data_IF_718088720057
#
_entry.id   IF_718088720057
#
_cell.length_a   1.000
_cell.length_b   1.000
_cell.length_c   1.000
_cell.angle_alpha   90.00
_cell.angle_beta   90.00
_cell.angle_gamma   90.00
#
_symmetry.space_group_name_H-M   'P 1'
#
loop_
_entity.id
_entity.type
_entity.pdbx_description
1 polymer ?
#
# COMPACT_ATOMS: atom_id res chain seq x y z
N UNK A 1 -51.54 -53.83 2.60
CA UNK A 1 -51.20 -52.76 3.53
C UNK A 1 -50.53 -53.70 4.86
N UNK A 2 -49.10 -53.28 5.14
CA UNK A 2 -48.82 -54.04 6.51
C UNK A 2 -49.61 -52.85 7.76
N UNK A 3 -49.59 -54.03 8.91
CA UNK A 3 -49.71 -53.24 10.02
C UNK A 3 -49.02 -52.05 10.40
N UNK A 4 -47.70 -52.39 10.43
CA UNK A 4 -46.63 -51.12 11.00
C UNK A 4 -46.59 -50.07 9.62
N UNK A 5 -47.35 -49.85 8.57
CA UNK A 5 -47.45 -48.87 7.83
C UNK A 5 -48.99 -48.13 8.87
N UNK A 6 -49.91 -48.52 8.42
CA UNK A 6 -51.27 -48.43 9.25
C UNK A 6 -50.64 -47.64 10.44
N UNK A 7 -49.97 -48.13 11.23
CA UNK A 7 -49.70 -47.43 12.49
C UNK A 7 -48.36 -45.85 12.69
N UNK A 8 -47.71 -46.37 11.94
CA UNK A 8 -46.97 -44.83 10.72
C UNK A 8 -47.85 -43.86 11.03
N UNK A 9 -48.85 -44.21 9.93
CA UNK A 9 -49.30 -43.28 9.26
C UNK A 9 -50.60 -41.96 9.94
N UNK A 10 -50.79 -43.54 11.14
CA UNK A 10 -51.98 -42.74 11.97
C UNK A 10 -51.03 -41.93 13.18
N UNK A 11 -50.26 -42.23 13.26
CA UNK A 11 -49.09 -41.36 14.81
C UNK A 11 -48.46 -39.90 13.51
N UNK A 12 -48.02 -40.27 12.41
CA UNK A 12 -48.26 -38.42 11.66
C UNK A 12 -49.18 -37.91 11.32
N UNK A 13 -50.67 -38.61 11.43
CA UNK A 13 -51.58 -37.94 11.82
C UNK A 13 -51.85 -36.90 12.89
N UNK A 14 -51.53 -37.74 13.82
CA UNK A 14 -51.73 -37.79 15.37
C UNK A 14 -50.78 -36.55 15.78
N UNK A 15 -49.61 -36.59 15.25
CA UNK A 15 -48.33 -35.38 15.60
C UNK A 15 -48.85 -34.24 14.10
N UNK A 16 -49.34 -34.32 13.31
CA UNK A 16 -50.09 -33.13 12.60
C UNK A 16 -51.19 -32.66 13.25
N UNK A 17 -52.00 -32.97 14.11
CA UNK A 17 -53.12 -32.16 14.45
C UNK A 17 -52.57 -31.58 16.14
N UNK A 18 -51.65 -31.63 16.48
CA UNK A 18 -50.99 -31.02 17.65
C UNK A 18 -49.84 -29.84 16.93
N UNK A 19 -49.31 -30.50 15.99
CA UNK A 19 -47.83 -29.53 15.62
C UNK A 19 -48.61 -28.27 15.07
N UNK A 20 -50.31 -28.79 13.82
CA UNK A 20 -50.26 -27.74 13.01
C UNK A 20 -50.85 -26.45 13.69
N UNK A 21 -51.71 -26.37 15.01
CA UNK A 21 -52.15 -25.05 15.99
C UNK A 21 -50.81 -24.70 15.95
N UNK A 22 -49.44 -25.13 17.08
CA UNK A 22 -48.57 -24.65 17.32
C UNK A 22 -48.07 -24.09 16.08
N UNK A 23 -47.88 -24.66 14.92
CA UNK A 23 -47.13 -23.88 13.71
C UNK A 23 -47.73 -22.31 13.21
N UNK A 24 -49.07 -22.67 13.09
CA UNK A 24 -49.85 -21.28 13.07
C UNK A 24 -50.05 -20.40 13.71
N UNK A 25 -49.48 -20.40 15.14
CA UNK A 25 -49.20 -19.55 16.15
C UNK A 25 -47.73 -19.07 15.82
N UNK A 26 -46.93 -20.18 15.92
CA UNK A 26 -45.88 -18.90 15.23
C UNK A 26 -45.21 -18.14 14.49
N UNK A 27 -46.40 -18.95 13.36
CA UNK A 27 -45.78 -17.87 11.70
C UNK A 27 -46.90 -16.68 12.29
N UNK A 28 -48.28 -16.28 12.72
CA UNK A 28 -48.82 -15.79 13.20
C UNK A 28 -47.86 -14.44 14.25
N UNK A 29 -47.39 -15.37 15.31
CA UNK A 29 -46.53 -14.35 16.10
C UNK A 29 -45.33 -13.94 15.24
N UNK A 30 -44.63 -14.44 14.21
CA UNK A 30 -43.55 -14.26 13.53
C UNK A 30 -44.16 -13.24 12.61
N UNK A 31 -45.11 -13.06 11.87
CA UNK A 31 -45.35 -12.09 11.07
C UNK A 31 -45.77 -10.78 11.94
N UNK A 32 -46.72 -10.90 13.14
CA UNK A 32 -46.68 -9.75 13.69
C UNK A 32 -45.46 -8.90 14.33
N UNK A 33 -44.00 -10.09 14.67
CA UNK A 33 -42.98 -9.78 15.18
C UNK A 33 -42.44 -8.56 14.03
N UNK A 34 -41.97 -9.34 13.04
CA UNK A 34 -41.30 -9.02 11.65
C UNK A 34 -42.23 -7.72 11.16
N UNK A 35 -43.51 -7.84 11.34
CA UNK A 35 -44.03 -6.34 10.44
C UNK A 35 -44.36 -5.74 11.33
N UNK A 36 -45.01 -5.62 12.35
CA UNK A 36 -44.98 -4.45 13.91
C UNK A 36 -44.15 -3.83 14.82
N UNK A 37 -44.13 -5.06 15.42
CA UNK A 37 -42.64 -4.62 16.65
C UNK A 37 -41.72 -4.63 15.86
N UNK A 38 -41.00 -5.47 15.25
CA UNK A 38 -39.61 -4.82 14.92
C UNK A 38 -39.51 -3.36 14.03
N UNK A 39 -39.85 -3.27 13.24
CA UNK A 39 -40.19 -1.67 12.93
C UNK A 39 -40.08 -0.53 13.51
N UNK A 40 -41.70 -1.17 14.65
CA UNK A 40 -41.86 -0.11 15.59
C UNK A 40 -40.20 0.09 16.54
N UNK A 41 -40.01 -0.67 17.32
CA UNK A 41 -38.67 -1.01 17.81
C UNK A 41 -37.58 -0.33 17.66
N UNK A 42 -37.12 -0.82 15.90
CA UNK A 42 -35.99 -0.10 15.09
C UNK A 42 -36.06 1.28 15.51
N UNK A 43 -37.45 1.44 14.98
CA UNK A 43 -37.54 2.96 14.95
C UNK A 43 -37.79 3.82 16.52
N UNK A 44 -37.83 3.31 17.17
CA UNK A 44 -38.01 4.00 18.91
C UNK A 44 -36.12 3.86 19.01
N UNK A 45 -35.52 2.65 19.42
CA UNK A 45 -33.88 2.58 19.58
C UNK A 45 -33.46 3.61 18.46
N UNK A 46 -33.94 3.96 17.26
CA UNK A 46 -32.80 4.77 16.24
C UNK A 46 -33.23 5.92 16.47
N UNK A 47 -34.28 6.95 16.45
CA UNK A 47 -35.04 8.23 17.30
C UNK A 47 -34.94 8.58 18.35
N UNK A 48 -35.16 7.82 19.40
CA UNK A 48 -34.85 7.99 20.90
C UNK A 48 -33.89 7.46 21.29
N UNK A 49 -33.50 5.92 21.48
CA UNK A 49 -32.38 5.33 22.18
C UNK A 49 -30.97 5.78 21.99
N UNK A 50 -30.83 5.82 20.94
CA UNK A 50 -29.37 6.22 20.39
C UNK A 50 -29.05 8.06 20.36
N UNK A 51 -29.94 8.92 20.37
CA UNK A 51 -29.65 10.47 20.76
C UNK A 51 -29.86 10.20 22.38
N UNK A 52 -30.59 9.80 22.86
CA UNK A 52 -30.19 9.64 24.68
C UNK A 52 -28.87 9.14 24.85
N UNK A 53 -28.34 7.85 24.76
CA UNK A 53 -27.29 7.44 25.13
C UNK A 53 -26.04 8.36 24.44
N UNK A 54 -26.05 8.97 23.32
CA UNK A 54 -25.24 9.94 22.75
C UNK A 54 -25.08 11.33 23.46
N UNK A 55 -26.04 11.57 24.25
CA UNK A 55 -26.28 12.64 24.69
C UNK A 55 -25.80 12.61 26.18
N UNK A 56 -26.23 10.89 27.08
CA UNK A 56 -25.95 10.92 27.99
C UNK A 56 -23.94 10.22 27.93
N UNK A 57 -23.61 10.06 27.46
CA UNK A 57 -22.19 9.88 26.71
C UNK A 57 -21.15 11.42 26.97
N UNK A 58 -21.94 11.91 25.76
CA UNK A 58 -21.61 13.38 25.88
C UNK A 58 -21.27 14.00 27.35
N UNK A 59 -22.86 14.39 27.79
CA UNK A 59 -22.98 14.62 29.12
C UNK A 59 -22.04 14.21 30.21
N UNK A 60 -22.55 13.29 30.47
CA UNK A 60 -21.88 12.50 31.86
C UNK A 60 -20.71 11.36 31.64
N UNK A 61 -20.59 10.58 30.67
CA UNK A 61 -19.35 9.50 30.78
C UNK A 61 -18.09 10.22 30.31
N UNK A 62 -18.50 11.13 29.17
CA UNK A 62 -17.04 11.58 28.66
C UNK A 62 -16.50 12.59 29.22
N UNK A 63 -17.04 13.57 30.24
CA UNK A 63 -16.61 14.40 31.45
C UNK A 63 -15.85 13.37 32.52
N UNK A 64 -16.45 12.86 32.65
CA UNK A 64 -15.90 11.71 33.97
C UNK A 64 -14.84 10.80 33.20
N UNK A 65 -14.83 10.26 32.23
CA UNK A 65 -14.08 9.32 31.85
C UNK A 65 -12.53 10.51 31.48
N UNK A 66 -12.47 11.68 31.32
CA UNK A 66 -11.25 12.70 30.98
C UNK A 66 -10.61 12.75 32.48
N UNK A 67 -11.78 12.76 33.77
CA UNK A 67 -11.52 13.70 34.69
C UNK A 67 -10.68 12.05 35.15
N UNK A 68 -11.57 11.32 35.55
CA UNK A 68 -10.94 9.91 35.99
C UNK A 68 -9.84 9.30 35.42
N UNK A 69 -9.92 9.27 34.12
CA UNK A 69 -8.55 8.22 33.70
C UNK A 69 -7.60 9.09 32.44
N UNK A 70 -8.02 10.43 32.22
CA UNK A 70 -6.85 10.78 31.21
C UNK A 70 -6.61 11.65 31.93
N UNK A 71 -6.59 12.95 33.06
CA UNK A 71 -5.82 13.29 34.13
C UNK A 71 -4.68 12.90 34.44
N UNK A 72 -5.41 11.78 35.20
CA UNK A 72 -4.58 10.65 36.28
C UNK A 72 -3.52 10.40 35.67
N UNK A 73 -3.89 9.88 34.23
CA UNK A 73 -3.03 9.63 33.45
C UNK A 73 -1.59 10.19 32.96
N UNK A 74 -2.24 11.89 32.64
CA UNK A 74 -1.49 12.52 32.09
C UNK A 74 -0.11 12.63 33.13
N UNK A 75 -1.04 12.75 34.92
CA UNK A 75 0.05 13.53 35.21
C UNK A 75 0.73 12.27 35.54
N UNK A 76 0.49 11.14 35.73
CA UNK A 76 1.42 9.45 35.81
C UNK A 76 2.62 9.63 34.88
N UNK A 77 2.07 9.80 34.03
CA UNK A 77 3.21 9.70 32.63
C UNK A 77 4.04 10.88 32.67
N UNK A 78 3.98 12.25 32.93
CA UNK A 78 4.93 13.48 33.28
C UNK A 78 5.75 13.26 34.64
N UNK A 79 5.15 13.11 35.96
CA UNK A 79 5.52 12.74 36.88
C UNK A 79 6.30 11.44 37.03
N UNK A 80 5.83 9.99 37.06
CA UNK A 80 6.86 9.27 37.18
C UNK A 80 7.23 8.50 35.98
N UNK A 81 6.43 8.19 34.74
CA UNK A 81 7.11 7.51 33.67
C UNK A 81 8.26 8.52 33.01
N UNK A 82 7.74 9.53 32.39
CA UNK A 82 9.02 10.25 31.84
C UNK A 82 9.89 10.10 32.26
N UNK A 83 9.99 10.73 33.51
CA UNK A 83 11.74 10.79 34.41
C UNK A 83 12.35 8.98 34.32
N UNK A 84 11.40 8.10 34.49
CA UNK A 84 11.73 6.78 34.82
C UNK A 84 12.44 6.56 33.59
N UNK A 85 11.59 6.52 32.25
CA UNK A 85 12.12 6.33 30.78
C UNK A 85 13.45 7.28 30.25
N UNK A 86 13.56 8.63 31.03
CA UNK A 86 14.96 9.39 30.63
C UNK A 86 15.92 8.92 31.86
N UNK A 87 15.68 8.11 32.27
CA UNK A 87 16.84 7.99 33.57
C UNK A 87 17.64 6.30 33.01
N UNK A 88 16.37 5.92 32.38
CA UNK A 88 16.40 4.17 31.95
C UNK A 88 17.64 4.65 30.75
N UNK A 89 16.76 5.21 30.00
CA UNK A 89 17.47 5.81 28.54
C UNK A 89 18.76 6.27 28.86
N UNK A 90 19.27 7.24 29.86
CA UNK A 90 20.71 8.13 30.00
C UNK A 90 21.43 7.03 30.51
N UNK A 91 21.28 6.72 31.73
CA UNK A 91 22.04 5.76 32.63
C UNK A 91 22.23 4.55 32.00
N UNK A 92 21.25 3.41 31.65
CA UNK A 92 21.63 2.52 31.13
C UNK A 92 21.29 1.57 30.04
N UNK A 93 20.59 2.17 29.35
CA UNK A 93 20.45 1.83 27.68
C UNK A 93 21.35 2.81 26.67
N UNK A 94 21.23 4.13 26.80
CA UNK A 94 22.43 4.74 26.33
C UNK A 94 23.96 4.32 26.16
N UNK A 95 24.35 3.95 27.77
CA UNK A 95 25.92 3.79 27.46
C UNK A 95 26.00 1.99 27.11
N UNK A 96 25.36 1.10 27.37
CA UNK A 96 25.11 -0.17 26.62
C UNK A 96 25.45 -0.22 25.35
N UNK A 97 24.42 0.58 24.65
CA UNK A 97 24.22 0.89 23.68
C UNK A 97 25.65 1.10 22.67
N UNK A 98 26.01 2.32 23.34
CA UNK A 98 27.53 3.17 22.73
C UNK A 98 28.24 2.06 23.19
N UNK A 99 28.55 1.44 24.89
CA UNK A 99 29.63 0.48 24.49
C UNK A 99 29.71 -1.31 23.89
N UNK A 100 28.73 -1.77 23.57
CA UNK A 100 28.32 -3.27 23.54
C UNK A 100 28.49 -3.17 21.66
N UNK A 101 27.46 -1.85 21.47
CA UNK A 101 27.22 -1.97 19.75
C UNK A 101 28.11 -0.72 18.78
N UNK A 102 28.19 0.25 19.56
CA UNK A 102 28.74 1.16 18.68
C UNK A 102 30.63 1.30 18.34
N UNK A 103 30.89 0.91 19.96
CA UNK A 103 32.31 0.47 19.90
C UNK A 103 33.04 -0.05 19.08
N UNK A 104 32.50 -1.51 19.31
CA UNK A 104 32.72 -2.33 18.52
C UNK A 104 32.50 -2.60 16.77
N UNK A 105 31.77 -2.23 16.57
CA UNK A 105 31.05 -1.25 14.71
C UNK A 105 32.15 -0.57 14.53
N UNK A 106 32.50 0.57 15.63
CA UNK A 106 33.87 0.97 15.20
C UNK A 106 34.83 0.58 15.04
N UNK A 107 35.25 -0.11 16.14
CA UNK A 107 36.73 -0.84 16.24
C UNK A 107 36.69 -1.49 14.26
N UNK A 108 35.58 -2.37 14.20
CA UNK A 108 35.54 -2.91 13.01
C UNK A 108 35.76 -2.11 11.94
N UNK A 109 34.95 -1.08 11.90
CA UNK A 109 35.40 0.00 10.68
C UNK A 109 37.13 0.32 11.01
N UNK A 110 37.60 0.29 11.84
CA UNK A 110 38.82 1.44 11.60
C UNK A 110 39.85 0.50 11.62
N UNK A 111 39.64 -1.20 11.80
CA UNK A 111 40.55 -1.92 11.92
C UNK A 111 40.74 -2.96 10.88
N UNK A 112 38.96 -3.30 10.68
CA UNK A 112 38.99 -3.98 9.07
C UNK A 112 38.22 -3.27 8.04
N UNK A 113 37.45 -2.73 8.09
CA UNK A 113 36.87 -2.09 6.68
C UNK A 113 37.77 -1.40 6.17
N UNK A 114 38.03 -0.30 6.93
CA UNK A 114 39.10 0.87 6.64
C UNK A 114 40.44 0.34 5.90
N UNK A 115 41.14 -0.31 6.44
CA UNK A 115 42.02 -1.23 5.92
C UNK A 115 41.73 -1.87 4.33
N UNK A 116 40.46 -2.75 4.42
CA UNK A 116 40.25 -3.39 3.46
C UNK A 116 39.54 -2.17 2.38
N UNK A 117 39.07 -1.32 2.49
CA UNK A 117 38.77 -0.24 1.77
C UNK A 117 39.57 0.35 1.10
N UNK A 118 40.90 0.92 1.76
CA UNK A 118 41.94 1.86 1.36
C UNK A 118 42.89 1.02 0.53
N UNK A 119 42.95 -0.05 0.72
CA UNK A 119 44.13 -1.30 -0.14
C UNK A 119 43.74 -2.10 -1.10
N UNK A 120 42.73 -2.56 -0.80
CA UNK A 120 41.79 -3.37 -1.62
C UNK A 120 40.43 -3.08 -2.49
N UNK A 121 39.69 -2.51 -2.07
CA UNK A 121 38.70 -1.79 -2.65
C UNK A 121 39.04 -0.91 -3.53
N UNK A 122 39.54 0.21 -3.53
CA UNK A 122 40.03 1.60 -3.59
C UNK A 122 40.89 1.37 -5.07
N UNK A 123 42.04 0.06 -5.35
CA UNK A 123 42.67 0.19 -5.95
C UNK A 123 41.68 -0.99 -6.83
N UNK A 124 41.31 -1.93 -6.66
CA UNK A 124 39.98 -2.61 -7.69
C UNK A 124 39.47 -1.86 -8.18
N UNK A 125 38.51 -0.55 -7.77
CA UNK A 125 37.52 0.23 -8.47
C UNK A 125 38.31 0.80 -9.57
N UNK A 126 39.60 1.30 -8.66
CA UNK A 126 40.00 2.23 -9.66
C UNK A 126 40.44 1.63 -11.11
N UNK A 127 41.10 0.28 -11.18
CA UNK A 127 41.34 -0.71 -11.99
C UNK A 127 40.02 -1.09 -13.23
N UNK A 128 39.14 -1.10 -12.08
CA UNK A 128 37.59 -1.66 -12.96
C UNK A 128 37.21 0.19 -13.88
N UNK A 129 37.41 1.38 -13.18
CA UNK A 129 37.56 2.60 -13.78
C UNK A 129 38.15 2.40 -15.14
N UNK A 130 39.42 2.25 -15.02
CA UNK A 130 40.44 2.03 -16.18
C UNK A 130 39.61 1.63 -16.89
N UNK A 131 39.58 0.02 -17.03
CA UNK A 131 38.91 -1.07 -17.98
C UNK A 131 38.06 -0.76 -18.08
N UNK A 132 36.61 0.16 -17.91
CA UNK A 132 35.78 0.78 -18.13
C UNK A 132 35.83 1.34 -19.67
N UNK A 133 36.82 2.79 -19.25
CA UNK A 133 37.48 3.78 -20.08
C UNK A 133 38.10 2.83 -21.32
N UNK A 134 38.47 2.17 -21.11
CA UNK A 134 39.02 1.47 -22.10
C UNK A 134 38.03 0.39 -23.51
N UNK A 135 37.41 -0.26 -22.93
CA UNK A 135 35.98 -0.74 -23.16
C UNK A 135 35.23 -0.46 -23.56
N UNK A 136 35.03 1.44 -23.08
CA UNK A 136 34.29 2.34 -23.85
C UNK A 136 34.40 2.58 -25.40
N UNK A 137 36.41 3.07 -25.20
CA UNK A 137 37.17 3.66 -26.29
C UNK A 137 36.80 2.45 -27.52
N UNK A 138 37.03 1.54 -26.85
CA UNK A 138 37.54 0.50 -28.01
C UNK A 138 36.05 0.63 -28.94
N UNK A 139 34.88 0.27 -28.15
CA UNK A 139 33.33 0.03 -28.14
C UNK A 139 33.15 1.06 -29.56
N UNK A 140 33.12 2.43 -29.16
CA UNK A 140 32.70 3.50 -29.51
C UNK A 140 33.96 3.73 -30.68
N UNK A 141 35.25 3.43 -30.76
CA UNK A 141 36.30 2.89 -32.26
C UNK A 141 35.44 1.97 -33.14
N UNK A 142 34.80 1.03 -32.76
CA UNK A 142 33.95 -0.42 -33.41
C UNK A 142 32.34 0.31 -33.93
N UNK A 143 32.17 1.21 -32.78
CA UNK A 143 30.88 1.51 -33.69
C UNK A 143 31.00 2.63 -34.67
N UNK A 144 32.14 3.24 -34.64
CA UNK A 144 32.50 4.09 -35.60
C UNK A 144 32.80 3.45 -37.04
N UNK A 145 33.47 2.48 -36.86
CA UNK A 145 33.52 1.78 -38.27
C UNK A 145 32.47 1.33 -38.83
N UNK A 146 32.08 0.33 -37.41
CA UNK A 146 31.03 -0.60 -38.51
C UNK A 146 29.38 0.01 -38.69
N UNK A 147 29.26 0.94 -37.82
CA UNK A 147 27.96 1.75 -37.84
C UNK A 147 28.00 3.31 -38.45
N UNK A 148 28.69 3.71 -38.04
CA UNK A 148 28.49 5.63 -38.28
C UNK A 148 29.32 5.60 -39.57
N UNK A 149 30.44 4.79 -39.84
CA UNK A 149 30.52 4.79 -41.18
C UNK A 149 29.98 4.68 -42.48
N UNK A 150 29.82 3.28 -42.10
CA UNK A 150 28.85 2.91 -43.79
C UNK A 150 27.71 3.36 -43.69
N UNK A 151 26.86 3.76 -42.31
CA UNK A 151 25.53 4.65 -42.55
C UNK A 151 25.75 5.70 -43.42
N UNK A 152 26.91 6.65 -42.66
CA UNK A 152 27.35 8.08 -43.76
C UNK A 152 27.42 7.90 -44.89
N UNK A 153 28.25 7.25 -45.09
CA UNK A 153 27.89 5.93 -46.82
C UNK A 153 26.98 6.17 -47.49
N UNK A 154 26.26 5.60 -47.16
CA UNK A 154 24.86 5.15 -47.35
C UNK A 154 24.15 6.12 -47.54
N UNK A 155 23.93 7.13 -46.79
CA UNK A 155 22.96 8.68 -46.40
C UNK A 155 23.69 9.39 -47.92
N UNK A 156 25.06 9.36 -47.95
CA UNK A 156 25.48 9.93 -48.65
C UNK A 156 25.79 9.68 -50.40
N UNK A 157 25.42 8.15 -50.58
CA UNK A 157 25.09 7.60 -51.81
C UNK A 157 23.84 7.14 -52.18
N UNK A 158 22.87 6.24 -51.34
CA UNK A 158 21.76 6.26 -51.62
C UNK A 158 20.62 7.16 -51.33
N UNK A 159 20.89 7.96 -49.84
CA UNK A 159 19.56 8.28 -49.52
C UNK A 159 19.64 10.08 -50.01
N UNK A 160 20.55 10.50 -49.78
CA UNK A 160 21.29 12.07 -50.24
C UNK A 160 20.91 12.71 -51.60
N UNK A 161 20.68 11.64 -52.98
CA UNK A 161 20.88 11.76 -53.98
C UNK A 161 19.15 12.31 -54.13
N UNK A 162 18.61 10.93 -54.06
CA UNK A 162 17.07 11.40 -54.43
C UNK A 162 16.13 12.29 -53.54
N UNK A 163 16.74 12.45 -52.29
CA UNK A 163 16.35 13.44 -51.03
C UNK A 163 16.67 14.55 -52.02
N UNK A 164 17.65 15.07 -52.41
CA UNK A 164 17.67 16.58 -52.61
C UNK A 164 17.39 16.57 -54.15
N UNK A 165 16.89 15.47 -55.02
CA UNK A 165 16.15 15.58 -56.04
C UNK A 165 14.91 15.56 -55.87
N UNK A 166 14.08 15.18 -54.90
CA UNK A 166 12.50 15.43 -54.02
C UNK A 166 12.60 16.68 -53.57
N UNK A 167 13.72 17.04 -52.93
CA UNK A 167 13.49 18.49 -52.38
C UNK A 167 13.50 19.94 -53.44
N UNK A 168 14.16 19.61 -54.70
CA UNK A 168 14.27 20.68 -56.17
C UNK A 168 12.96 20.58 -56.47
N UNK A 169 12.81 19.06 -56.84
CA UNK A 169 11.95 19.20 -58.11
C UNK A 169 10.41 18.47 -57.62
N UNK A 170 10.16 18.19 -56.10
CA UNK A 170 8.96 18.41 -55.89
C UNK A 170 8.62 19.77 -54.94
N UNK A 171 9.28 19.32 -53.63
CA UNK A 171 8.99 20.34 -52.34
C UNK A 171 8.95 21.95 -52.40
N UNK A 172 10.50 22.81 -53.88
CA UNK A 172 10.31 23.84 -53.86
C UNK A 172 9.49 24.09 -54.66
N UNK A 173 8.72 23.63 -56.05
CA UNK A 173 7.55 23.80 -56.67
C UNK A 173 6.35 24.27 -55.99
N UNK A 174 6.20 22.76 -55.15
CA UNK A 174 5.01 23.05 -54.28
C UNK A 174 5.13 24.35 -53.37
N UNK A 175 5.88 24.56 -52.97
CA UNK A 175 6.40 25.64 -51.75
C UNK A 175 5.84 26.81 -52.32
N UNK A 176 6.29 27.08 -53.51
CA UNK A 176 5.76 28.46 -54.42
C UNK A 176 4.57 28.44 -54.95
N UNK A 177 4.02 27.30 -55.00
CA UNK A 177 2.67 26.92 -55.75
C UNK A 177 1.55 27.05 -54.38
N UNK A 178 2.01 27.14 -53.18
CA UNK A 178 1.48 26.86 -51.98
C UNK A 178 1.91 28.45 -51.25
N UNK A 179 2.32 29.03 -51.67
CA UNK A 179 2.39 30.02 -51.14
C UNK A 179 1.72 31.16 -52.16
N UNK A 180 1.36 30.75 -53.55
CA UNK A 180 0.69 31.50 -54.29
C UNK A 180 -0.95 31.52 -53.91
N UNK A 181 -1.68 30.48 -53.10
CA UNK A 181 -2.31 30.02 -52.30
C UNK A 181 -2.85 31.18 -51.30
N UNK A 182 -1.92 31.72 -50.59
CA UNK A 182 -2.16 32.20 -49.50
C UNK A 182 -2.20 33.67 -49.47
N UNK A 183 -1.81 34.29 -51.11
CA UNK A 183 -2.02 36.04 -51.68
C UNK A 183 -3.47 36.44 -51.82
#
# INVERSE_FOLDING_TARGET
>A
MTAGQLMKNLLKGFVFVFYFPIYVLQMGFGWLWNRVLDPAFSWLMLRVALPLAAWVWRTLLEPLWRYVFELPARWLWKTLLRPLFRFIWLYMLYPLLHYVVYMPLRFLWIYGLRGFYVHILRPVLNACRIAALWIGTVLSAVWQTLVVRPLRWLWRTLLHPPLDWLRREVLKPLGVWFRSWFR
#
